data_IF_888915026438
#
_entry.id   IF_888915026438
#
_cell.length_a   1.000
_cell.length_b   1.000
_cell.length_c   1.000
_cell.angle_alpha   90.00
_cell.angle_beta   90.00
_cell.angle_gamma   90.00
#
_symmetry.space_group_name_H-M   'P 1'
#
loop_
_entity.id
_entity.type
_entity.pdbx_description
1 polymer ?
#
# COMPACT_ATOMS: atom_id res chain seq x y z
N UNK A 1 -14.18 71.97 5.37
CA UNK A 1 -14.72 70.78 5.82
C UNK A 1 -13.82 69.81 5.00
N UNK A 2 -13.29 68.98 5.86
CA UNK A 2 -12.21 67.74 5.57
C UNK A 2 -13.72 66.80 5.52
N UNK A 3 -13.62 65.83 4.38
CA UNK A 3 -14.33 65.06 4.30
C UNK A 3 -13.51 63.15 4.66
N UNK A 4 -13.60 62.82 5.75
CA UNK A 4 -12.94 61.82 6.46
C UNK A 4 -13.40 60.22 5.43
N UNK A 5 -12.50 60.21 4.78
CA UNK A 5 -12.74 58.45 4.21
C UNK A 5 -12.46 57.29 5.43
N UNK A 6 -13.47 56.83 5.60
CA UNK A 6 -13.26 55.77 6.61
C UNK A 6 -13.02 54.05 5.60
N UNK A 7 -11.45 54.13 5.15
CA UNK A 7 -11.30 53.12 4.72
C UNK A 7 -11.44 51.55 5.46
N UNK A 8 -12.66 50.96 5.15
CA UNK A 8 -12.84 49.61 5.80
C UNK A 8 -12.02 48.40 5.63
N UNK A 9 -10.81 47.92 5.65
CA UNK A 9 -10.26 47.14 5.42
C UNK A 9 -10.48 45.60 5.75
N UNK A 10 -11.77 45.23 5.10
CA UNK A 10 -11.99 43.65 5.19
C UNK A 10 -11.05 42.52 5.17
N UNK A 11 -9.99 42.39 6.11
CA UNK A 11 -9.38 41.05 6.11
C UNK A 11 -10.15 39.78 5.75
N UNK A 12 -10.36 39.06 5.03
CA UNK A 12 -10.80 38.17 4.23
C UNK A 12 -9.54 36.93 5.20
N UNK A 13 -10.20 36.44 6.43
CA UNK A 13 -9.35 35.38 6.50
C UNK A 13 -10.07 34.13 5.82
N UNK A 14 -8.76 33.56 4.76
CA UNK A 14 -9.41 32.49 4.37
C UNK A 14 -8.85 31.15 5.05
N UNK A 15 -10.40 30.75 5.81
CA UNK A 15 -9.70 29.59 6.68
C UNK A 15 -10.02 28.23 5.11
N UNK A 16 -8.67 27.88 5.54
CA UNK A 16 -8.55 26.89 4.41
C UNK A 16 -9.15 25.41 5.03
N UNK A 17 -10.40 25.55 4.88
CA UNK A 17 -11.67 24.42 5.47
C UNK A 17 -10.73 22.96 4.63
N UNK A 18 -10.01 22.34 5.17
CA UNK A 18 -9.39 21.17 4.20
C UNK A 18 -10.79 20.19 4.69
N UNK A 19 -11.25 19.59 3.21
CA UNK A 19 -12.40 18.91 3.08
C UNK A 19 -12.19 17.36 3.98
N UNK A 20 -12.60 16.74 4.70
CA UNK A 20 -12.36 15.44 5.51
C UNK A 20 -12.39 14.43 4.38
N UNK A 21 -10.87 13.74 4.70
CA UNK A 21 -10.89 12.66 3.28
C UNK A 21 -9.82 11.49 4.38
N UNK A 22 -9.99 10.10 3.88
CA UNK A 22 -9.21 9.07 4.23
C UNK A 22 -8.17 9.18 2.55
N UNK A 23 -7.41 9.18 3.27
CA UNK A 23 -6.27 8.78 1.88
C UNK A 23 -5.86 7.57 1.65
N UNK A 24 -5.44 6.90 2.83
CA UNK A 24 -5.30 5.14 3.00
C UNK A 24 -5.42 4.44 4.14
N UNK A 25 -5.91 3.08 3.56
CA UNK A 25 -6.28 2.43 5.21
C UNK A 25 -5.22 1.26 5.07
N UNK A 26 -4.87 0.99 5.81
CA UNK A 26 -3.59 -0.47 5.76
C UNK A 26 -3.80 -1.25 7.17
N UNK A 27 -4.11 -2.47 6.80
CA UNK A 27 -3.94 -3.01 5.42
C UNK A 27 -4.36 -2.99 4.19
N UNK A 28 -4.69 -2.55 3.15
CA UNK A 28 -6.01 -2.78 2.12
C UNK A 28 -7.08 -3.30 1.96
N UNK A 29 -7.09 -4.75 2.71
CA UNK A 29 -7.84 -5.36 2.44
C UNK A 29 -7.19 -6.27 3.74
N UNK A 30 -8.47 -7.45 4.03
CA UNK A 30 -8.27 -8.33 5.20
C UNK A 30 -9.64 -9.80 4.68
N UNK A 31 -8.60 -11.01 5.52
CA UNK A 31 -9.20 -12.19 4.97
C UNK A 31 -10.44 -12.80 5.85
N UNK A 32 -11.51 -13.00 5.57
CA UNK A 32 -12.34 -14.10 6.74
C UNK A 32 -11.37 -15.44 7.16
N UNK A 33 -12.07 -16.10 8.33
CA UNK A 33 -11.40 -17.24 8.83
C UNK A 33 -10.39 -17.36 8.85
N UNK A 34 -9.30 -16.05 9.13
CA UNK A 34 -8.02 -15.98 10.02
C UNK A 34 -8.17 -16.65 11.20
N UNK A 35 -7.07 -17.77 11.48
CA UNK A 35 -7.02 -18.20 12.91
C UNK A 35 -6.97 -17.00 13.61
N UNK A 36 -5.99 -15.82 13.87
CA UNK A 36 -6.33 -14.52 14.77
C UNK A 36 -7.54 -13.87 14.16
N UNK A 37 -8.26 -13.78 15.09
CA UNK A 37 -9.87 -12.79 14.49
C UNK A 37 -9.46 -11.20 14.58
N UNK A 38 -8.41 -10.85 14.78
CA UNK A 38 -8.01 -9.57 15.01
C UNK A 38 -7.55 -9.09 14.00
N UNK A 39 -7.56 -7.64 13.43
CA UNK A 39 -6.70 -7.21 12.20
C UNK A 39 -6.82 -6.00 13.13
N UNK A 40 -5.23 -4.86 12.82
CA UNK A 40 -5.45 -3.53 13.21
C UNK A 40 -5.56 -3.08 11.79
N UNK A 41 -6.03 -2.15 11.63
CA UNK A 41 -6.37 -0.87 10.91
C UNK A 41 -5.58 0.80 11.31
N UNK A 42 -4.66 0.76 10.03
CA UNK A 42 -4.05 2.07 10.16
C UNK A 42 -4.84 2.89 9.33
N UNK A 43 -5.60 3.62 9.67
CA UNK A 43 -6.04 4.74 8.52
C UNK A 43 -4.96 6.55 8.54
N UNK A 44 -4.97 7.03 8.04
CA UNK A 44 -4.49 8.02 7.50
C UNK A 44 -5.52 9.05 6.41
N UNK A 45 -5.55 10.53 7.17
CA UNK A 45 -6.24 11.30 6.47
C UNK A 45 -6.40 12.52 7.32
N UNK A 46 -6.25 13.83 6.92
CA UNK A 46 -5.91 15.17 7.36
C UNK A 46 -7.23 15.48 8.96
N UNK A 47 -6.14 15.40 10.01
CA UNK A 47 -7.27 15.33 11.12
C UNK A 47 -7.63 14.26 11.20
N UNK A 48 -7.92 13.23 10.81
CA UNK A 48 -8.74 12.30 10.95
C UNK A 48 -8.58 11.38 12.12
N UNK A 49 -7.70 11.63 12.81
CA UNK A 49 -7.93 10.95 14.37
C UNK A 49 -9.16 11.88 15.35
N UNK A 50 -9.72 12.90 14.71
CA UNK A 50 -11.02 13.75 15.70
C UNK A 50 -12.53 13.69 15.26
N UNK A 51 -12.40 12.00 14.10
CA UNK A 51 -13.36 12.39 13.60
C UNK A 51 -14.21 10.54 15.10
N UNK A 52 -15.43 10.74 14.82
CA UNK A 52 -16.11 9.17 15.54
C UNK A 52 -16.31 8.48 13.90
N UNK A 53 -15.66 6.78 14.23
CA UNK A 53 -15.53 6.00 13.47
C UNK A 53 -16.62 5.17 14.01
N UNK A 54 -17.12 4.36 12.90
CA UNK A 54 -18.14 3.57 12.77
C UNK A 54 -18.64 2.61 11.92
N UNK A 55 -18.53 1.53 11.71
CA UNK A 55 -19.19 0.79 10.59
C UNK A 55 -20.35 -0.77 10.98
N UNK A 56 -21.00 -0.77 10.28
CA UNK A 56 -22.05 -2.08 10.01
C UNK A 56 -21.80 -2.90 9.47
N UNK A 57 -21.46 -4.43 9.70
CA UNK A 57 -20.51 -5.33 8.79
C UNK A 57 -21.52 -6.89 9.65
N UNK A 58 -22.09 -7.61 9.03
CA UNK A 58 -22.63 -8.67 9.65
C UNK A 58 -21.04 -9.16 10.55
N UNK A 59 -20.73 -9.93 11.35
CA UNK A 59 -19.38 -10.53 11.71
C UNK A 59 -17.94 -9.49 12.11
N UNK A 60 -18.27 -8.36 11.70
CA UNK A 60 -17.49 -7.65 12.08
C UNK A 60 -17.64 -6.36 13.07
N UNK A 61 -16.52 -6.12 14.14
CA UNK A 61 -17.05 -5.22 15.31
C UNK A 61 -15.74 -4.73 15.31
N UNK A 62 -16.18 -3.08 15.63
CA UNK A 62 -14.81 -2.40 16.06
C UNK A 62 -14.67 -2.98 17.50
N UNK A 63 -12.95 -3.40 17.90
CA UNK A 63 -12.86 -3.67 19.26
C UNK A 63 -11.62 -2.28 20.39
N UNK A 64 -11.43 -1.26 19.34
CA UNK A 64 -10.55 -0.49 19.88
C UNK A 64 -10.41 0.63 18.92
N UNK A 65 -10.60 2.05 19.45
CA UNK A 65 -10.04 3.09 18.43
C UNK A 65 -8.77 3.60 19.03
N UNK A 66 -7.77 3.32 18.61
CA UNK A 66 -6.56 4.27 19.38
C UNK A 66 -6.08 5.25 18.75
N UNK A 67 -6.12 6.50 19.13
CA UNK A 67 -5.68 7.89 18.44
C UNK A 67 -4.42 8.45 19.10
N UNK A 68 -3.31 8.81 18.03
CA UNK A 68 -1.91 9.02 18.55
C UNK A 68 -1.91 10.71 18.69
N UNK A 69 -0.11 11.26 18.89
CA UNK A 69 -0.36 12.93 19.02
C UNK A 69 -0.40 13.03 17.49
N UNK A 70 -0.03 12.39 16.78
CA UNK A 70 -0.67 12.87 15.04
C UNK A 70 -1.95 13.03 15.02
N UNK A 71 -2.07 14.00 14.60
CA UNK A 71 -3.90 13.80 14.30
C UNK A 71 -4.51 13.17 12.95
N UNK A 72 -2.96 13.03 12.13
CA UNK A 72 -3.48 12.65 10.39
C UNK A 72 -4.07 11.47 10.70
N UNK A 73 -3.09 10.41 11.96
CA UNK A 73 -3.43 8.57 12.20
C UNK A 73 -4.28 9.03 13.30
N UNK A 74 -4.95 7.14 12.87
CA UNK A 74 -6.14 6.32 13.94
C UNK A 74 -5.95 5.34 13.67
N UNK A 75 -5.52 4.20 14.70
CA UNK A 75 -5.68 2.82 14.67
C UNK A 75 -7.12 2.38 14.98
N UNK A 76 -7.64 1.11 14.40
CA UNK A 76 -9.38 1.00 14.36
C UNK A 76 -8.78 -0.62 14.73
N UNK A 77 -8.19 -1.02 15.92
CA UNK A 77 -9.03 -2.95 15.77
C UNK A 77 -10.33 -3.36 15.95
N UNK A 78 -10.14 -4.17 14.54
CA UNK A 78 -11.28 -4.77 14.51
C UNK A 78 -11.39 -6.38 14.73
N UNK A 79 -12.63 -6.58 15.04
CA UNK A 79 -12.71 -8.35 15.32
C UNK A 79 -13.13 -8.92 14.59
N UNK A 80 -13.02 -9.81 13.32
CA UNK A 80 -13.79 -10.57 12.31
C UNK A 80 -14.38 -11.82 12.87
N UNK A 81 -15.47 -11.82 12.93
CA UNK A 81 -15.59 -13.45 13.77
C UNK A 81 -15.77 -14.92 13.06
N UNK A 82 -16.00 -16.02 12.93
CA UNK A 82 -15.93 -16.66 11.89
C UNK A 82 -17.14 -16.85 10.87
N UNK A 83 -17.99 -16.34 11.31
CA UNK A 83 -19.62 -15.97 10.84
C UNK A 83 -19.41 -14.81 9.88
N UNK A 84 -18.69 -14.24 9.63
CA UNK A 84 -17.94 -13.00 8.34
C UNK A 84 -18.17 -13.68 7.53
N UNK A 85 -18.61 -13.16 6.28
CA UNK A 85 -18.72 -13.34 4.84
C UNK A 85 -17.96 -12.37 4.48
N UNK A 86 -17.18 -12.69 3.04
CA UNK A 86 -16.18 -11.68 2.45
C UNK A 86 -17.16 -10.85 1.43
N UNK A 87 -16.50 -9.38 1.39
CA UNK A 87 -17.71 -8.74 0.58
C UNK A 87 -16.51 -6.90 1.40
N UNK A 88 -17.43 -6.50 0.68
CA UNK A 88 -16.82 -4.79 1.29
C UNK A 88 -18.14 -4.06 2.04
N UNK A 89 -17.47 -3.45 2.86
CA UNK A 89 -18.40 -3.16 3.84
C UNK A 89 -17.98 -1.22 3.92
N UNK A 90 -18.87 0.04 4.32
CA UNK A 90 -18.70 1.52 4.43
C UNK A 90 -17.66 1.14 5.82
N UNK A 91 -16.79 1.79 6.32
CA UNK A 91 -16.17 1.99 7.40
C UNK A 91 -16.37 4.12 7.34
N UNK A 92 -17.34 4.37 8.20
CA UNK A 92 -17.42 6.11 8.83
C UNK A 92 -16.86 6.27 9.35
N UNK A 93 -16.04 7.81 8.89
CA UNK A 93 -15.50 8.77 9.83
C UNK A 93 -16.50 10.32 9.68
N UNK A 94 -16.82 10.61 10.83
CA UNK A 94 -17.69 11.46 11.18
C UNK A 94 -16.94 12.63 11.96
N UNK A 95 -16.73 14.13 11.43
CA UNK A 95 -16.14 14.94 12.06
C UNK A 95 -17.51 15.97 12.64
N UNK A 96 -18.64 16.17 11.96
CA UNK A 96 -19.91 16.87 12.01
C UNK A 96 -21.00 16.09 11.84
N UNK A 97 -21.82 16.30 11.43
CA UNK A 97 -23.14 16.00 11.31
C UNK A 97 -23.39 16.17 9.61
N UNK A 98 -22.75 17.27 9.10
CA UNK A 98 -22.59 17.34 7.51
C UNK A 98 -21.18 17.37 7.03
N UNK A 99 -20.34 16.63 7.37
CA UNK A 99 -18.96 16.28 7.44
C UNK A 99 -18.92 14.82 7.78
N UNK A 100 -19.05 14.14 7.01
CA UNK A 100 -19.16 12.28 6.64
C UNK A 100 -17.98 11.81 5.22
N UNK A 101 -17.06 11.18 5.69
CA UNK A 101 -16.70 10.65 4.52
C UNK A 101 -16.66 8.70 5.08
N UNK A 102 -17.09 8.22 4.01
CA UNK A 102 -17.13 6.76 4.00
C UNK A 102 -15.94 5.91 2.98
N UNK A 103 -15.17 4.81 3.78
CA UNK A 103 -13.86 3.92 3.25
C UNK A 103 -14.74 2.58 3.06
N UNK A 104 -14.66 2.15 1.53
CA UNK A 104 -15.29 1.12 1.52
C UNK A 104 -13.89 0.07 1.67
N UNK A 105 -14.12 -0.97 3.20
CA UNK A 105 -12.80 -1.59 3.10
C UNK A 105 -13.75 -2.88 2.72
N UNK A 106 -12.56 -4.14 2.29
CA UNK A 106 -12.98 -5.09 1.24
C UNK A 106 -12.10 -6.26 2.51
N UNK A 107 -13.59 -7.44 2.87
CA UNK A 107 -13.04 -8.58 3.17
C UNK A 107 -12.70 -9.42 2.43
N UNK A 108 -11.84 -10.12 1.78
CA UNK A 108 -11.88 -11.53 0.69
C UNK A 108 -12.05 -12.76 1.44
N UNK A 109 -12.05 -13.89 0.65
CA UNK A 109 -12.21 -15.19 0.81
C UNK A 109 -11.06 -15.64 0.83
N UNK A 110 -10.56 -16.44 2.22
CA UNK A 110 -9.37 -17.06 1.63
C UNK A 110 -8.90 -17.97 0.59
N UNK A 111 -7.76 -18.34 -0.14
CA UNK A 111 -7.59 -19.46 -1.13
C UNK A 111 -7.67 -20.88 -0.41
N UNK A 112 -8.58 -21.78 -1.21
CA UNK A 112 -8.30 -22.97 -0.69
C UNK A 112 -7.36 -23.53 -0.56
N UNK A 113 -7.05 -24.08 0.71
CA UNK A 113 -5.94 -24.78 1.12
C UNK A 113 -4.73 -24.03 1.53
N UNK A 114 -4.78 -23.00 1.56
CA UNK A 114 -3.62 -21.78 2.41
C UNK A 114 -3.10 -21.79 3.53
N UNK A 115 -3.94 -22.46 4.13
CA UNK A 115 -3.39 -22.83 5.54
C UNK A 115 -2.55 -24.10 5.74
N UNK A 116 -2.52 -24.83 4.71
CA UNK A 116 -1.44 -26.33 4.45
C UNK A 116 -0.38 -26.01 3.53
N UNK A 117 0.32 -24.28 3.06
CA UNK A 117 1.01 -23.87 2.92
C UNK A 117 2.09 -24.24 3.37
N UNK A 118 3.42 -25.03 3.32
CA UNK A 118 4.82 -25.70 3.88
C UNK A 118 5.45 -24.12 3.49
N UNK A 119 6.24 -23.56 4.49
CA UNK A 119 7.05 -23.22 4.88
C UNK A 119 8.75 -23.67 3.58
N UNK A 120 9.81 -23.08 3.39
CA UNK A 120 11.16 -23.93 3.12
C UNK A 120 11.59 -24.65 3.92
N UNK A 121 11.89 -25.99 3.44
CA UNK A 121 12.70 -26.90 4.02
C UNK A 121 14.05 -27.56 3.55
N UNK A 122 14.53 -28.59 4.27
CA UNK A 122 15.91 -28.93 3.31
C UNK A 122 15.86 -29.36 1.82
N UNK A 123 15.02 -29.55 1.27
CA UNK A 123 14.45 -29.88 -0.25
C UNK A 123 14.18 -28.24 -1.18
N UNK A 124 14.53 -27.51 -0.64
CA UNK A 124 14.28 -26.64 -1.36
C UNK A 124 15.64 -25.65 -2.11
N UNK A 125 15.33 -25.94 -3.57
CA UNK A 125 16.83 -24.78 -4.03
C UNK A 125 16.39 -23.42 -4.66
N UNK A 126 17.01 -22.51 -3.59
CA UNK A 126 16.83 -21.43 -3.39
C UNK A 126 17.45 -20.58 -4.81
N UNK A 127 17.03 -19.54 -5.85
CA UNK A 127 17.64 -18.98 -6.41
C UNK A 127 17.42 -17.74 -6.85
N UNK A 128 18.43 -16.86 -5.80
CA UNK A 128 18.81 -15.12 -6.15
C UNK A 128 19.14 -14.64 -7.29
N UNK A 129 18.15 -14.01 -7.69
CA UNK A 129 17.58 -13.00 -9.15
C UNK A 129 17.64 -11.18 -8.61
N UNK A 130 18.78 -10.59 -9.14
CA UNK A 130 18.96 -9.68 -9.38
C UNK A 130 18.34 -9.11 -10.71
N UNK A 131 17.00 -8.58 -10.65
CA UNK A 131 16.36 -8.42 -12.31
C UNK A 131 17.14 -7.58 -13.17
N UNK A 132 17.59 -6.67 -12.97
CA UNK A 132 18.11 -5.71 -14.20
C UNK A 132 19.50 -6.88 -14.25
N UNK A 133 19.78 -7.68 -14.01
CA UNK A 133 21.37 -8.50 -14.51
C UNK A 133 20.73 -10.11 -15.06
N UNK A 134 19.39 -10.27 -14.99
CA UNK A 134 18.66 -11.54 -15.47
C UNK A 134 18.39 -11.08 -16.57
N UNK A 135 17.25 -11.57 -17.04
CA UNK A 135 16.95 -11.45 -18.47
C UNK A 135 16.02 -10.21 -18.67
N UNK A 136 16.07 -9.56 -19.94
CA UNK A 136 15.32 -8.13 -20.63
C UNK A 136 13.82 -9.24 -21.14
N UNK A 137 12.98 -8.89 -20.40
CA UNK A 137 11.76 -9.51 -21.26
C UNK A 137 11.04 -8.23 -22.22
N UNK A 138 11.43 -7.11 -21.94
CA UNK A 138 10.59 -5.93 -22.07
C UNK A 138 11.35 -4.60 -22.27
N UNK A 139 12.29 -4.65 -23.43
CA UNK A 139 13.49 -3.96 -23.93
C UNK A 139 12.74 -2.70 -23.67
N UNK A 140 11.56 -2.19 -23.83
CA UNK A 140 10.43 -0.88 -24.06
C UNK A 140 10.34 -0.40 -22.51
N UNK A 141 10.69 -1.23 -21.94
CA UNK A 141 10.65 -0.42 -20.37
C UNK A 141 12.12 -0.34 -19.66
N UNK A 142 13.20 -0.43 -20.40
CA UNK A 142 14.84 0.09 -20.11
C UNK A 142 14.98 1.04 -19.56
N UNK A 143 14.45 2.01 -20.16
CA UNK A 143 14.10 3.55 -19.69
C UNK A 143 12.76 4.33 -19.47
N UNK A 144 12.54 4.23 -18.20
CA UNK A 144 11.18 4.59 -17.51
C UNK A 144 11.26 6.46 -17.76
N UNK A 145 9.85 7.57 -18.52
CA UNK A 145 10.59 8.60 -18.26
C UNK A 145 10.24 9.20 -16.69
N UNK A 146 10.85 10.20 -16.10
CA UNK A 146 11.27 10.67 -15.30
C UNK A 146 12.00 9.84 -14.27
N UNK A 147 12.86 8.78 -14.87
CA UNK A 147 13.74 8.05 -13.98
C UNK A 147 15.28 8.69 -14.43
N UNK A 148 16.44 8.82 -13.66
CA UNK A 148 17.69 9.93 -13.84
C UNK A 148 18.69 8.84 -14.27
N UNK A 149 18.66 7.61 -14.11
CA UNK A 149 19.95 6.73 -14.72
C UNK A 149 19.35 6.05 -16.03
N UNK A 150 19.63 6.19 -17.28
CA UNK A 150 19.47 5.30 -18.35
C UNK A 150 20.08 4.36 -17.82
N UNK A 151 19.72 3.41 -18.69
CA UNK A 151 20.60 2.39 -19.40
C UNK A 151 22.10 2.09 -19.94
N UNK A 152 22.90 1.38 -19.12
CA UNK A 152 24.45 1.53 -19.61
C UNK A 152 24.82 0.19 -19.48
N UNK A 153 25.10 -1.13 -20.49
CA UNK A 153 25.62 -2.42 -20.04
C UNK A 153 26.75 -2.54 -20.17
N UNK A 154 27.34 -1.40 -20.33
CA UNK A 154 28.98 -1.47 -20.54
C UNK A 154 29.85 -1.02 -19.67
N UNK A 155 28.76 -0.36 -18.55
CA UNK A 155 29.37 -0.30 -17.48
C UNK A 155 29.09 -1.02 -16.14
N UNK A 156 29.69 -1.69 -14.97
CA UNK A 156 29.88 -2.67 -14.40
C UNK A 156 27.95 -2.47 -13.02
N UNK A 157 28.32 -1.37 -13.30
CA UNK A 157 27.74 -0.67 -11.95
C UNK A 157 26.29 0.57 -12.74
N UNK A 158 26.04 -0.04 -14.47
CA UNK A 158 24.83 0.64 -14.96
C UNK A 158 23.39 -0.26 -15.10
N UNK A 159 23.07 0.41 -15.42
CA UNK A 159 21.31 -0.52 -15.17
C UNK A 159 21.24 -1.43 -17.01
N UNK A 160 21.17 -2.37 -16.78
CA UNK A 160 21.34 -3.64 -17.64
C UNK A 160 19.80 -4.09 -18.45
N UNK A 161 18.59 -3.45 -18.14
CA UNK A 161 17.61 -3.96 -18.65
C UNK A 161 16.79 -5.20 -17.98
N UNK A 162 17.81 -5.94 -17.55
CA UNK A 162 16.57 -7.38 -16.59
C UNK A 162 15.27 -6.78 -16.06
N UNK A 163 14.33 -7.43 -16.48
CA UNK A 163 12.92 -7.36 -15.90
C UNK A 163 12.57 -8.53 -15.42
N UNK A 164 11.36 -8.05 -14.73
CA UNK A 164 10.16 -9.17 -14.17
C UNK A 164 10.20 -9.88 -15.21
N UNK A 165 9.35 -9.68 -16.49
CA UNK A 165 9.03 -10.16 -17.25
C UNK A 165 10.02 -11.41 -17.62
N UNK A 166 11.41 -11.00 -17.79
CA UNK A 166 12.07 -12.01 -18.87
C UNK A 166 12.70 -12.83 -17.72
N UNK A 167 12.35 -13.01 -15.83
CA UNK A 167 12.20 -13.79 -15.12
C UNK A 167 11.11 -14.46 -15.19
N UNK A 168 9.89 -14.30 -15.93
CA UNK A 168 8.75 -14.94 -15.97
C UNK A 168 9.24 -15.84 -16.84
N UNK A 169 9.59 -15.13 -17.81
CA UNK A 169 9.91 -16.19 -19.32
C UNK A 169 11.19 -17.15 -18.66
N UNK A 170 11.17 -17.12 -18.06
CA UNK A 170 12.70 -18.48 -17.79
C UNK A 170 12.13 -19.08 -16.62
N UNK A 171 11.03 -19.06 -15.81
CA UNK A 171 10.48 -20.02 -14.66
C UNK A 171 10.60 -21.42 -15.26
N UNK A 172 10.22 -21.76 -16.51
CA UNK A 172 10.35 -23.38 -16.52
C UNK A 172 11.58 -23.42 -16.88
N UNK A 173 13.00 -22.87 -17.53
CA UNK A 173 14.26 -23.36 -18.06
C UNK A 173 15.04 -23.12 -16.48
N UNK A 174 14.80 -22.50 -15.01
CA UNK A 174 14.85 -22.38 -13.59
C UNK A 174 14.28 -23.73 -12.61
N UNK A 175 12.86 -23.63 -13.09
CA UNK A 175 12.14 -25.12 -12.72
C UNK A 175 12.98 -26.61 -13.23
N UNK A 176 13.28 -26.88 -14.95
CA UNK A 176 13.69 -28.01 -15.06
C UNK A 176 15.59 -27.82 -14.83
N UNK A 177 16.04 -26.63 -14.05
CA UNK A 177 17.20 -26.76 -13.38
C UNK A 177 17.04 -27.33 -11.99
N UNK A 178 15.88 -27.35 -11.45
CA UNK A 178 15.74 -28.08 -9.83
C UNK A 178 15.46 -26.76 -8.94
N UNK A 179 15.36 -25.85 -9.41
CA UNK A 179 15.25 -24.62 -8.15
C UNK A 179 13.63 -24.36 -8.34
N UNK A 180 13.14 -24.69 -6.52
CA UNK A 180 12.28 -24.91 -6.09
C UNK A 180 11.80 -23.13 -5.96
N UNK A 181 12.51 -22.55 -5.94
CA UNK A 181 11.90 -20.69 -5.54
C UNK A 181 13.30 -20.23 -5.81
N UNK A 182 12.70 -18.70 -6.12
CA UNK A 182 13.44 -17.59 -6.64
C UNK A 182 13.20 -16.67 -5.13
N UNK A 183 14.23 -15.91 -4.93
CA UNK A 183 14.92 -14.75 -3.88
C UNK A 183 15.23 -13.72 -4.89
N UNK A 184 13.89 -12.81 -4.74
CA UNK A 184 14.43 -11.44 -6.25
C UNK A 184 14.96 -9.96 -5.07
N UNK A 185 15.99 -9.99 -5.49
CA UNK A 185 16.51 -8.86 -5.05
C UNK A 185 15.20 -7.48 -5.10
N UNK A 186 15.22 -6.48 -4.14
CA UNK A 186 13.78 -5.39 -4.26
C UNK A 186 14.03 -5.05 -5.65
N UNK A 187 12.60 -4.65 -6.01
CA UNK A 187 12.20 -4.58 -7.50
C UNK A 187 11.56 -3.03 -7.20
N UNK A 188 11.38 -2.26 -5.80
CA UNK A 188 11.07 -0.86 -5.80
C UNK A 188 11.29 0.03 -6.46
N UNK A 189 11.09 0.81 -6.63
CA UNK A 189 11.72 2.28 -7.97
C UNK A 189 12.69 2.76 -6.41
N UNK A 190 13.83 3.07 -7.43
CA UNK A 190 15.34 3.43 -7.12
C UNK A 190 15.82 4.58 -7.84
N UNK A 191 15.43 5.97 -7.58
CA UNK A 191 15.62 6.74 -8.82
C UNK A 191 16.52 7.64 -8.25
N UNK A 192 17.72 7.08 -8.27
CA UNK A 192 19.15 7.32 -8.23
C UNK A 192 19.91 7.70 -9.23
N UNK A 193 21.12 8.50 -9.21
CA UNK A 193 21.69 9.00 -10.50
C UNK A 193 22.80 8.06 -11.03
N UNK A 194 23.21 6.84 -10.28
CA UNK A 194 24.13 5.98 -10.58
C UNK A 194 23.23 4.64 -9.62
N UNK A 195 23.54 3.77 -9.77
CA UNK A 195 23.39 2.24 -9.42
C UNK A 195 22.04 2.06 -9.07
N UNK A 196 20.97 2.54 -9.24
CA UNK A 196 19.45 2.52 -9.61
C UNK A 196 19.43 0.79 -10.14
N UNK A 197 20.21 -0.12 -10.25
CA UNK A 197 20.00 -1.44 -10.97
C UNK A 197 19.34 -2.31 -10.16
N UNK A 198 19.36 -1.81 -8.68
CA UNK A 198 18.14 -2.73 -7.89
C UNK A 198 17.61 -1.62 -6.81
N UNK A 199 16.31 -2.30 -6.76
CA UNK A 199 15.42 -1.06 -5.73
C UNK A 199 15.54 -1.44 -4.48
N UNK A 200 15.71 -0.51 -3.29
CA UNK A 200 15.24 -0.44 -2.31
C UNK A 200 14.00 -0.29 -1.39
#
# INVERSE_FOLDING_TARGET
>A
MRKLYLIIISIAFSINTFALNVDRIEPTFWWVGMKNPTVQLMVHGQEIAATEITLNYPGVKIKTISRQENPNYVFIDLVISPEAKAGSFPIQFRKSKKEVVSYNYELKNREPNSASRKGFDGSDVIYLITPDRFVNGIPANDAVAGMKELPNRTHMNGRHGGDIQGIKNSLNYLSDMGFTSVWLNPVLENNMTQVSYHGY
#
